data_IF_677728516482
#
_entry.id   IF_677728516482
#
_cell.length_a   1.000
_cell.length_b   1.000
_cell.length_c   1.000
_cell.angle_alpha   90.00
_cell.angle_beta   90.00
_cell.angle_gamma   90.00
#
_symmetry.space_group_name_H-M   'P 1'
#
loop_
_entity.id
_entity.type
_entity.pdbx_description
1 polymer ?
#
# COMPACT_ATOMS: atom_id res chain seq x y z
N UNK A 1 -66.22 -14.20 25.94
CA UNK A 1 -65.00 -13.90 27.13
C UNK A 1 -63.63 -13.76 26.74
N UNK A 2 -63.00 -12.94 26.41
CA UNK A 2 -61.35 -12.63 26.97
C UNK A 2 -60.39 -13.93 26.70
N UNK A 3 -58.91 -13.73 26.31
CA UNK A 3 -58.74 -13.07 25.62
C UNK A 3 -57.18 -13.68 25.08
N UNK A 4 -56.00 -13.31 24.18
CA UNK A 4 -54.92 -13.83 23.94
C UNK A 4 -54.25 -13.51 22.53
N UNK A 5 -54.19 -12.43 22.26
CA UNK A 5 -52.62 -12.41 21.58
C UNK A 5 -51.81 -13.19 20.74
N UNK A 6 -51.38 -13.02 19.18
CA UNK A 6 -50.34 -12.30 18.80
C UNK A 6 -50.39 -11.52 17.63
N UNK A 7 -50.48 -10.14 17.68
CA UNK A 7 -49.86 -9.20 16.25
C UNK A 7 -48.22 -9.42 16.50
N UNK A 8 -47.78 -9.78 14.60
CA UNK A 8 -46.06 -9.70 14.71
C UNK A 8 -46.03 -7.94 14.31
N UNK A 9 -45.78 -7.47 14.86
CA UNK A 9 -45.14 -6.01 14.24
C UNK A 9 -43.78 -5.52 13.78
N UNK A 10 -43.67 -5.96 12.59
CA UNK A 10 -42.72 -5.35 11.77
C UNK A 10 -42.16 -4.33 12.13
N UNK A 11 -40.69 -3.56 12.56
CA UNK A 11 -40.84 -1.95 12.67
C UNK A 11 -39.43 -2.03 11.80
N UNK A 12 -39.70 -1.38 10.58
CA UNK A 12 -38.65 -0.87 9.78
C UNK A 12 -37.76 0.40 10.14
N UNK A 13 -36.92 0.52 11.25
CA UNK A 13 -35.80 1.86 11.36
C UNK A 13 -34.71 2.11 9.98
N UNK A 14 -35.62 2.51 9.17
CA UNK A 14 -34.68 3.63 8.57
C UNK A 14 -33.68 4.96 9.10
N UNK A 15 -32.50 4.47 9.27
CA UNK A 15 -31.46 5.61 9.96
C UNK A 15 -31.25 6.43 8.37
N UNK A 16 -31.61 7.50 8.48
CA UNK A 16 -30.73 8.31 7.69
C UNK A 16 -30.06 9.47 8.55
N UNK A 17 -28.46 9.05 8.48
CA UNK A 17 -27.89 10.21 9.17
C UNK A 17 -27.88 11.72 8.17
N UNK A 18 -28.19 12.42 8.54
CA UNK A 18 -28.11 13.79 7.85
C UNK A 18 -26.80 14.27 8.22
N UNK A 19 -25.84 14.07 7.26
CA UNK A 19 -24.22 15.39 6.56
C UNK A 19 -24.33 16.32 7.01
N UNK A 20 -24.36 16.87 7.83
CA UNK A 20 -24.61 18.56 7.95
C UNK A 20 -23.49 18.82 8.03
N UNK A 21 -23.17 19.77 6.34
CA UNK A 21 -21.71 20.25 6.12
C UNK A 21 -21.56 21.74 6.82
N UNK A 22 -20.26 21.59 7.97
CA UNK A 22 -19.76 23.26 8.23
C UNK A 22 -18.53 22.83 7.47
N UNK A 23 -18.35 23.50 6.37
CA UNK A 23 -16.89 24.01 6.65
C UNK A 23 -16.15 25.55 7.28
N UNK A 24 -14.74 25.24 7.41
CA UNK A 24 -14.86 26.36 8.26
C UNK A 24 -14.52 27.60 7.56
N UNK A 25 -15.32 28.75 7.82
CA UNK A 25 -14.89 29.82 7.51
C UNK A 25 -13.68 30.72 7.73
N UNK A 26 -12.94 30.31 7.16
CA UNK A 26 -11.21 31.38 6.73
C UNK A 26 -11.65 32.28 5.89
N UNK A 27 -11.43 33.50 6.08
CA UNK A 27 -11.65 34.97 4.90
C UNK A 27 -11.12 34.19 3.51
N UNK A 28 -11.36 35.29 2.38
CA UNK A 28 -11.66 34.79 1.23
C UNK A 28 -10.24 35.67 0.61
N UNK A 29 -8.60 35.40 1.55
CA UNK A 29 -7.59 35.34 0.85
C UNK A 29 -7.28 34.85 -0.84
N UNK A 30 -7.33 35.52 -1.94
CA UNK A 30 -6.85 34.82 -3.18
C UNK A 30 -5.93 33.70 -3.47
N UNK A 31 -6.80 32.85 -3.14
CA UNK A 31 -6.31 31.01 -3.40
C UNK A 31 -5.92 31.59 -4.91
N UNK A 32 -4.19 30.51 -5.19
CA UNK A 32 -3.75 30.42 -6.16
C UNK A 32 -4.95 28.75 -6.38
N UNK A 33 -5.13 28.72 -7.99
CA UNK A 33 -5.94 27.40 -8.13
C UNK A 33 -5.57 26.14 -7.65
N UNK A 34 -5.74 25.80 -6.44
CA UNK A 34 -5.25 24.45 -5.95
C UNK A 34 -6.21 23.36 -6.83
N UNK A 35 -4.60 22.49 -7.62
CA UNK A 35 -5.33 21.64 -8.08
C UNK A 35 -5.88 20.44 -7.25
N UNK A 36 -5.96 19.79 -6.29
CA UNK A 36 -6.63 19.56 -5.53
C UNK A 36 -7.78 19.84 -4.73
N UNK A 37 -8.84 20.01 -5.54
CA UNK A 37 -10.19 19.94 -4.92
C UNK A 37 -10.42 19.50 -3.15
N UNK A 38 -10.71 20.04 -2.67
CA UNK A 38 -11.72 19.71 -0.94
C UNK A 38 -12.68 19.03 -1.62
N UNK A 39 -12.77 17.57 -1.08
CA UNK A 39 -13.56 16.71 -1.50
C UNK A 39 -14.66 16.53 0.06
N UNK A 40 -14.38 16.86 1.06
CA UNK A 40 -15.02 16.48 2.33
C UNK A 40 -14.49 16.85 3.83
N UNK A 41 -14.76 16.37 4.69
CA UNK A 41 -13.84 16.49 6.13
C UNK A 41 -14.89 15.71 7.27
N UNK A 42 -14.55 14.85 8.32
CA UNK A 42 -15.09 13.78 9.03
C UNK A 42 -14.49 14.56 10.37
N UNK A 43 -15.23 15.55 11.10
CA UNK A 43 -14.70 16.03 12.22
C UNK A 43 -15.02 14.65 13.58
N UNK A 44 -13.92 14.87 14.82
CA UNK A 44 -14.37 13.92 16.12
C UNK A 44 -13.95 15.12 17.27
N UNK A 45 -14.61 14.62 18.10
CA UNK A 45 -14.43 15.18 19.42
C UNK A 45 -13.03 14.73 20.29
N UNK A 46 -12.95 13.98 20.04
CA UNK A 46 -11.74 13.21 20.93
C UNK A 46 -10.93 12.68 19.63
N UNK A 47 -9.66 11.83 19.70
CA UNK A 47 -8.94 11.19 19.01
C UNK A 47 -9.72 9.93 18.36
N UNK A 48 -9.15 10.14 17.00
CA UNK A 48 -9.94 8.63 16.16
C UNK A 48 -9.48 7.20 16.54
N UNK A 49 -9.61 6.26 17.20
CA UNK A 49 -9.34 5.17 17.33
C UNK A 49 -9.01 4.19 15.83
N UNK A 50 -8.01 3.81 15.85
CA UNK A 50 -7.64 3.07 14.58
C UNK A 50 -8.71 2.54 13.96
N UNK A 51 -9.03 1.55 14.42
CA UNK A 51 -10.25 0.97 13.76
C UNK A 51 -11.52 2.13 13.28
N UNK A 52 -11.49 2.90 13.89
CA UNK A 52 -12.75 4.05 13.35
C UNK A 52 -11.77 4.91 12.09
N UNK A 53 -10.95 5.36 12.70
CA UNK A 53 -10.08 6.31 11.40
C UNK A 53 -10.21 5.03 10.25
N UNK A 54 -9.84 4.20 10.27
CA UNK A 54 -9.72 2.94 8.87
C UNK A 54 -11.53 3.21 8.59
N UNK A 55 -12.46 3.14 9.32
CA UNK A 55 -13.63 3.19 9.10
C UNK A 55 -14.15 3.87 7.99
N UNK A 56 -13.67 5.55 8.64
CA UNK A 56 -13.89 6.52 8.18
C UNK A 56 -13.61 6.62 6.60
N UNK A 57 -11.71 6.47 6.92
CA UNK A 57 -11.17 6.48 4.99
C UNK A 57 -11.73 5.53 4.47
N UNK A 58 -12.29 4.12 4.38
CA UNK A 58 -13.31 3.19 3.87
C UNK A 58 -14.54 3.82 3.22
N UNK A 59 -15.26 4.50 4.04
CA UNK A 59 -16.65 5.30 4.10
C UNK A 59 -16.34 6.02 2.63
N UNK A 60 -15.32 7.16 2.37
CA UNK A 60 -14.80 7.56 1.34
C UNK A 60 -14.45 6.85 0.07
N UNK A 61 -13.30 5.86 0.74
CA UNK A 61 -12.39 5.48 -0.20
C UNK A 61 -12.96 4.42 -1.01
N UNK A 62 -13.99 3.55 -0.51
CA UNK A 62 -14.74 2.54 -0.96
C UNK A 62 -13.58 1.02 -0.65
N UNK A 63 -13.74 0.47 -1.90
CA UNK A 63 -13.00 -0.85 -1.31
C UNK A 63 -11.09 -0.61 -1.92
N UNK A 64 -10.66 0.34 -1.95
CA UNK A 64 -9.71 0.74 -2.32
C UNK A 64 -8.39 1.10 -1.38
N UNK A 65 -7.28 0.63 -1.87
CA UNK A 65 -6.24 0.72 -0.71
C UNK A 65 -5.51 1.90 0.21
N UNK A 66 -6.26 2.04 1.24
CA UNK A 66 -5.43 3.61 1.55
C UNK A 66 -4.18 3.30 1.84
N UNK A 67 -3.05 3.92 1.12
CA UNK A 67 -1.51 4.28 1.45
C UNK A 67 -0.90 4.97 1.87
N UNK A 68 -0.07 5.46 3.06
CA UNK A 68 0.50 6.39 3.71
C UNK A 68 1.33 6.87 3.13
N UNK A 69 1.48 7.93 3.09
CA UNK A 69 2.47 9.07 2.68
C UNK A 69 3.39 9.31 3.34
N UNK A 70 4.77 8.68 2.56
CA UNK A 70 6.43 8.95 3.43
C UNK A 70 7.13 10.32 3.31
N UNK A 71 7.02 11.25 4.41
CA UNK A 71 8.16 12.35 4.18
C UNK A 71 9.46 12.05 3.50
N UNK A 72 10.18 11.25 4.04
CA UNK A 72 11.23 10.80 3.39
C UNK A 72 11.36 10.54 1.59
N UNK A 73 9.68 10.44 1.15
CA UNK A 73 9.25 9.93 -0.14
C UNK A 73 9.97 11.37 -1.07
N UNK A 74 9.46 10.62 -2.30
CA UNK A 74 9.44 11.73 -3.91
C UNK A 74 8.00 12.46 -3.25
N UNK A 75 8.50 13.82 -3.60
CA UNK A 75 7.48 14.98 -3.06
C UNK A 75 6.57 14.75 -4.83
N UNK A 76 5.53 14.24 -4.68
CA UNK A 76 4.43 14.14 -5.90
C UNK A 76 3.73 15.52 -6.15
N UNK A 77 3.99 16.48 -7.02
CA UNK A 77 3.50 17.74 -7.25
C UNK A 77 1.84 17.62 -6.50
N UNK A 78 1.21 16.92 -7.18
CA UNK A 78 -0.56 16.83 -7.04
C UNK A 78 -0.82 16.57 -5.74
N UNK A 79 0.32 16.19 -4.59
CA UNK A 79 0.03 15.53 -3.61
C UNK A 79 0.11 17.03 -2.51
N UNK A 80 1.53 17.59 -3.12
CA UNK A 80 2.43 18.89 -2.58
C UNK A 80 1.20 19.93 -2.32
N UNK A 81 0.68 20.17 -3.54
CA UNK A 81 -0.07 21.39 -3.28
C UNK A 81 -0.99 21.25 -2.39
N UNK A 82 -1.78 20.59 -2.30
CA UNK A 82 -2.57 20.59 -1.02
C UNK A 82 -1.77 20.31 0.65
N UNK A 83 -0.72 19.41 0.47
CA UNK A 83 -0.03 19.55 1.75
C UNK A 83 1.40 20.64 2.74
N UNK A 84 1.54 21.14 1.26
CA UNK A 84 2.63 22.65 1.72
C UNK A 84 2.24 23.88 2.15
N UNK A 85 0.64 23.82 1.89
CA UNK A 85 0.03 24.59 2.70
C UNK A 85 -0.04 24.77 4.23
N UNK A 86 -0.37 22.90 4.74
CA UNK A 86 -1.00 22.59 5.83
C UNK A 86 0.53 22.93 6.36
N UNK A 87 1.16 22.19 5.98
CA UNK A 87 3.04 22.04 6.57
C UNK A 87 3.19 23.34 7.44
N UNK A 88 2.81 24.68 6.81
CA UNK A 88 3.12 25.26 7.07
C UNK A 88 2.63 25.89 8.39
N UNK A 89 1.10 25.59 8.45
CA UNK A 89 0.61 25.68 9.76
C UNK A 89 0.60 25.22 11.28
N UNK A 90 0.38 26.29 12.67
CA UNK A 90 1.01 25.52 13.23
C UNK A 90 0.29 24.06 13.57
N UNK A 91 -0.97 24.23 13.30
CA UNK A 91 -1.83 22.53 12.82
C UNK A 91 -1.14 21.55 12.10
N UNK A 92 0.21 21.50 12.58
CA UNK A 92 0.84 20.22 10.82
C UNK A 92 -0.11 19.34 11.10
N UNK A 93 0.16 18.33 10.21
CA UNK A 93 -0.70 16.36 9.55
C UNK A 93 -0.50 16.31 10.32
N UNK A 94 -0.78 14.97 11.25
CA UNK A 94 -0.46 13.58 12.38
C UNK A 94 0.05 12.93 11.42
N UNK A 95 -1.09 12.66 10.08
CA UNK A 95 -1.06 11.71 8.89
C UNK A 95 -1.41 11.91 7.87
N UNK A 96 -0.94 11.50 6.79
CA UNK A 96 -1.71 11.69 5.54
C UNK A 96 -1.57 10.31 4.69
N UNK A 97 -2.87 10.08 3.83
CA UNK A 97 -3.34 8.44 3.18
C UNK A 97 -3.37 8.95 1.69
N UNK A 98 -2.61 8.34 0.63
CA UNK A 98 -3.67 8.36 -0.70
C UNK A 98 -3.73 7.32 -1.05
N UNK A 99 -4.94 6.98 -1.90
CA UNK A 99 -5.67 6.60 -2.33
C UNK A 99 -5.68 6.45 -3.74
N UNK A 100 -4.83 5.64 -4.71
CA UNK A 100 -4.43 5.98 -6.26
C UNK A 100 -5.50 4.88 -7.08
N UNK A 101 -6.02 3.91 -6.38
CA UNK A 101 -6.85 3.02 -7.24
C UNK A 101 -8.38 3.40 -7.87
N UNK A 102 -8.05 4.67 -8.40
CA UNK A 102 -9.22 5.82 -8.70
C UNK A 102 -9.14 6.46 -10.39
N UNK A 103 -9.65 6.68 -10.96
CA UNK A 103 -9.97 7.74 -12.16
C UNK A 103 -9.21 9.22 -11.36
N UNK A 104 -9.81 9.72 -10.16
CA UNK A 104 -9.10 10.75 -9.83
C UNK A 104 -8.42 10.31 -8.12
N UNK A 105 -7.43 10.53 -7.71
CA UNK A 105 -6.79 10.05 -6.66
C UNK A 105 -7.68 10.92 -5.66
N UNK A 106 -7.41 10.06 -4.29
CA UNK A 106 -8.20 10.85 -3.07
C UNK A 106 -6.71 10.95 -2.33
N UNK A 107 -6.65 11.79 -0.96
CA UNK A 107 -6.02 12.10 -0.25
C UNK A 107 -6.61 12.54 0.98
N UNK A 108 -6.07 12.15 1.98
CA UNK A 108 -6.50 11.85 3.53
C UNK A 108 -5.57 12.71 4.05
N UNK A 109 -6.01 13.79 5.18
CA UNK A 109 -5.01 14.40 5.92
C UNK A 109 -5.91 14.44 6.98
N UNK A 110 -5.17 14.13 8.00
CA UNK A 110 -5.20 13.90 9.79
C UNK A 110 -5.05 15.00 10.34
N UNK A 111 -5.79 15.88 10.73
CA UNK A 111 -5.19 17.14 11.66
C UNK A 111 -5.99 17.11 12.82
N UNK A 112 -5.58 17.98 13.51
CA UNK A 112 -5.39 18.49 15.39
C UNK A 112 -6.31 19.25 15.26
N UNK A 113 -7.72 19.35 16.00
CA UNK A 113 -8.60 19.78 16.52
C UNK A 113 -9.29 20.46 17.55
N UNK A 114 -8.22 21.02 18.67
CA UNK A 114 -8.66 21.15 19.91
C UNK A 114 -8.24 19.71 20.70
N UNK A 115 -9.38 19.53 21.06
CA UNK A 115 -9.40 18.21 21.71
C UNK A 115 -9.31 16.68 20.88
N UNK A 116 -9.72 17.37 19.89
CA UNK A 116 -10.43 15.67 18.83
C UNK A 116 -9.09 16.16 17.62
N UNK A 117 -9.90 15.58 16.45
CA UNK A 117 -8.72 15.39 15.53
C UNK A 117 -9.98 15.63 14.03
N UNK A 118 -9.38 15.73 13.13
CA UNK A 118 -10.49 16.06 11.86
C UNK A 118 -9.34 14.70 10.64
N UNK A 119 -10.64 15.01 9.94
CA UNK A 119 -9.59 14.00 8.40
C UNK A 119 -10.22 15.28 7.43
N UNK A 120 -9.64 15.13 6.67
CA UNK A 120 -9.67 16.26 5.83
C UNK A 120 -9.54 15.43 4.33
N UNK A 121 -10.81 15.45 3.47
CA UNK A 121 -10.14 14.61 2.02
C UNK A 121 -10.09 15.41 0.66
N UNK A 122 -9.04 15.17 0.25
CA UNK A 122 -8.91 16.26 -1.23
C UNK A 122 -8.79 15.28 -2.30
N UNK A 123 -9.84 15.74 -3.19
CA UNK A 123 -9.43 14.89 -4.62
C UNK A 123 -8.72 15.57 -5.61
N UNK A 124 -7.48 14.46 -5.85
CA UNK A 124 -6.31 15.31 -6.45
C UNK A 124 -6.92 15.24 -8.19
N UNK A 125 -6.02 15.62 -8.42
CA UNK A 125 -6.19 15.38 -10.46
C UNK A 125 -5.64 14.47 -11.07
N UNK A 126 -4.26 13.82 -9.96
CA UNK A 126 -3.61 12.82 -10.61
C UNK A 126 -2.29 12.38 -9.74
N UNK A 127 -1.83 11.19 -9.92
CA UNK A 127 -0.25 11.53 -9.39
C UNK A 127 0.80 11.29 -10.33
N UNK A 128 1.03 12.57 -10.30
CA UNK A 128 2.00 13.48 -11.23
C UNK A 128 3.69 13.58 -10.74
N UNK A 129 3.85 13.11 -9.97
CA UNK A 129 5.75 12.58 -10.11
C UNK A 129 6.60 11.90 -10.99
N UNK A 130 7.20 12.42 -11.67
CA UNK A 130 8.35 12.10 -12.62
C UNK A 130 8.81 10.77 -11.95
N UNK A 131 8.97 9.56 -12.92
CA UNK A 131 10.01 8.27 -12.22
C UNK A 131 11.41 8.92 -11.74
N UNK A 132 12.22 8.57 -10.65
CA UNK A 132 13.23 8.83 -10.42
C UNK A 132 13.99 7.39 -10.15
N UNK A 133 15.03 7.10 -10.05
CA UNK A 133 15.83 5.81 -9.92
C UNK A 133 15.28 5.36 -8.19
N UNK A 134 15.69 4.12 -7.86
CA UNK A 134 15.17 3.72 -6.44
C UNK A 134 16.29 4.14 -5.62
N UNK A 135 16.22 4.70 -4.78
CA UNK A 135 17.52 4.65 -3.74
C UNK A 135 16.63 4.30 -2.23
N UNK A 136 17.54 3.92 -1.29
CA UNK A 136 17.23 3.81 -0.09
C UNK A 136 17.77 4.94 0.98
N UNK A 137 17.44 5.18 1.66
CA UNK A 137 17.24 6.29 2.42
C UNK A 137 18.64 6.05 3.33
N UNK A 138 19.44 7.37 3.26
CA UNK A 138 21.01 7.26 3.99
C UNK A 138 20.95 7.10 5.13
N UNK A 139 19.90 6.80 6.49
CA UNK A 139 19.82 6.70 7.45
C UNK A 139 18.12 5.88 8.19
N UNK A 140 18.56 4.87 8.24
CA UNK A 140 17.42 3.96 8.64
C UNK A 140 18.23 3.32 10.01
N UNK A 141 16.58 4.23 10.68
CA UNK A 141 16.81 4.60 12.21
C UNK A 141 15.90 3.01 12.59
N UNK A 142 15.94 2.24 13.19
CA UNK A 142 14.80 0.59 13.31
C UNK A 142 13.63 0.96 13.86
N UNK A 143 13.98 2.43 14.93
CA UNK A 143 12.45 3.03 15.27
C UNK A 143 11.78 3.64 14.89
N UNK A 144 12.15 4.33 13.46
CA UNK A 144 11.32 5.13 12.69
C UNK A 144 11.13 3.65 11.19
N UNK A 145 11.67 3.10 10.79
CA UNK A 145 11.98 1.98 9.98
C UNK A 145 11.14 0.78 9.74
N UNK A 146 11.06 -0.01 11.50
CA UNK A 146 10.56 -1.16 11.84
C UNK A 146 9.18 -0.72 12.95
N UNK A 147 8.80 0.51 12.91
CA UNK A 147 7.83 1.14 13.71
C UNK A 147 6.58 -0.06 14.33
N UNK A 148 6.65 -0.52 13.10
CA UNK A 148 5.26 -1.93 13.25
C UNK A 148 5.73 -3.18 13.77
N UNK A 149 7.01 -3.61 13.82
CA UNK A 149 7.33 -4.44 14.31
C UNK A 149 8.57 -4.61 15.67
N UNK A 150 8.42 -5.30 16.79
CA UNK A 150 8.74 -5.68 17.86
C UNK A 150 10.22 -6.41 17.29
N UNK A 151 11.46 -6.07 18.58
CA UNK A 151 12.48 -7.12 17.80
C UNK A 151 12.70 -7.72 19.09
N UNK A 152 12.95 -9.03 18.35
CA UNK A 152 13.44 -10.41 19.04
C UNK A 152 14.44 -10.78 19.73
N UNK A 153 14.80 -10.54 18.47
CA UNK A 153 16.89 -10.83 18.77
C UNK A 153 17.95 -9.83 18.00
N UNK A 154 18.84 -9.97 17.86
CA UNK A 154 20.05 -9.41 17.56
C UNK A 154 20.19 -9.31 16.27
N UNK A 155 19.02 -8.10 15.46
CA UNK A 155 19.15 -8.17 14.23
C UNK A 155 17.35 -8.67 13.53
N UNK A 156 16.91 -9.34 14.50
CA UNK A 156 15.42 -10.01 14.27
C UNK A 156 14.40 -9.37 14.78
N UNK A 157 13.24 -8.98 13.89
CA UNK A 157 11.98 -8.84 14.00
C UNK A 157 10.55 -9.38 13.67
N UNK A 158 9.51 -9.09 14.51
CA UNK A 158 8.45 -9.83 14.17
C UNK A 158 7.40 -8.71 14.10
N UNK A 159 6.60 -8.58 13.01
CA UNK A 159 5.61 -7.61 13.16
C UNK A 159 4.42 -7.75 14.36
N UNK A 160 4.00 -6.92 14.93
CA UNK A 160 3.36 -6.51 16.06
C UNK A 160 1.81 -7.34 15.44
N UNK A 161 1.63 -6.68 14.76
CA UNK A 161 0.14 -7.26 14.35
C UNK A 161 -0.36 -8.93 13.36
N UNK A 162 1.03 -8.86 13.00
CA UNK A 162 1.18 -10.43 11.75
C UNK A 162 2.65 -10.89 12.26
N UNK A 163 2.63 -12.25 13.20
CA UNK A 163 3.81 -12.93 13.59
C UNK A 163 4.05 -13.66 11.94
N UNK A 164 3.40 -13.76 10.61
CA UNK A 164 4.00 -14.44 9.83
C UNK A 164 5.15 -13.30 9.23
N UNK A 165 5.03 -12.12 9.10
CA UNK A 165 5.93 -11.12 8.74
C UNK A 165 7.01 -11.04 9.89
N UNK A 166 8.27 -11.27 9.01
CA UNK A 166 9.61 -11.04 9.90
C UNK A 166 10.60 -9.92 9.47
N UNK A 167 11.63 -9.91 9.87
CA UNK A 167 12.88 -9.11 9.73
C UNK A 167 14.06 -9.80 9.83
N UNK A 168 15.01 -10.06 9.11
CA UNK A 168 16.48 -10.35 9.60
C UNK A 168 17.26 -9.71 8.89
N UNK A 169 18.03 -8.87 10.27
CA UNK A 169 18.49 -7.52 9.32
C UNK A 169 20.03 -7.64 10.09
N UNK A 170 21.32 -7.68 9.36
CA UNK A 170 22.33 -7.32 9.45
C UNK A 170 23.04 -6.58 8.48
N UNK A 171 24.92 -6.04 8.96
CA UNK A 171 25.50 -5.67 8.00
C UNK A 171 25.40 -5.61 6.72
N UNK A 172 25.24 -6.77 5.88
CA UNK A 172 25.15 -7.07 4.44
C UNK A 172 23.58 -7.28 3.92
N UNK A 173 22.72 -7.16 4.36
CA UNK A 173 21.87 -7.91 4.35
C UNK A 173 20.15 -7.42 4.84
N UNK A 174 19.42 -7.08 4.56
CA UNK A 174 18.00 -6.82 5.05
C UNK A 174 16.86 -8.05 4.28
N UNK A 175 16.61 -9.13 4.87
CA UNK A 175 15.74 -10.04 4.45
C UNK A 175 14.20 -10.03 5.34
N UNK A 176 12.85 -9.29 4.18
CA UNK A 176 11.87 -9.70 4.84
C UNK A 176 11.38 -10.70 4.53
N UNK A 177 10.44 -11.66 5.30
CA UNK A 177 9.78 -13.00 4.75
C UNK A 177 8.39 -12.53 5.61
N UNK A 178 7.10 -13.27 4.41
CA UNK A 178 5.86 -13.51 4.54
C UNK A 178 5.70 -15.14 4.35
N UNK A 179 5.38 -15.58 5.53
CA UNK A 179 4.83 -17.39 5.56
C UNK A 179 3.48 -17.33 5.89
N UNK A 180 2.42 -17.82 4.71
CA UNK A 180 0.99 -18.08 5.15
C UNK A 180 0.57 -18.75 3.87
N UNK A 181 1.23 -20.49 4.25
CA UNK A 181 0.46 -21.59 3.43
C UNK A 181 -0.86 -21.20 2.38
N UNK A 182 -0.73 -21.47 1.31
CA UNK A 182 -1.77 -21.15 -0.03
C UNK A 182 -2.20 -22.31 0.12
N UNK A 183 -4.11 -22.55 0.18
CA UNK A 183 -4.73 -23.80 0.18
C UNK A 183 -4.77 -24.16 -1.46
N UNK A 184 -4.36 -23.01 -2.14
CA UNK A 184 -4.46 -22.63 -4.16
C UNK A 184 -2.84 -22.73 -4.38
N UNK A 185 -1.76 -23.44 -4.35
CA UNK A 185 -0.44 -23.09 -5.01
C UNK A 185 -0.72 -22.86 -6.33
N UNK A 186 0.31 -22.13 -6.88
CA UNK A 186 0.75 -22.45 -7.86
C UNK A 186 1.47 -23.50 -8.78
N UNK A 187 0.37 -24.09 -9.60
CA UNK A 187 0.59 -25.30 -10.45
C UNK A 187 1.78 -24.79 -11.27
N UNK A 188 2.48 -25.64 -11.42
CA UNK A 188 3.27 -26.38 -12.53
C UNK A 188 3.29 -26.88 -13.32
N UNK A 189 3.42 -26.99 -14.49
CA UNK A 189 3.20 -27.98 -15.52
C UNK A 189 4.45 -27.91 -16.44
N UNK A 190 5.03 -29.47 -15.88
CA UNK A 190 6.13 -29.53 -16.21
C UNK A 190 6.45 -30.72 -18.34
N UNK A 191 4.91 -30.28 -18.66
CA UNK A 191 4.79 -30.67 -19.59
C UNK A 191 4.79 -29.08 -20.83
N UNK A 192 4.67 -28.27 -20.12
CA UNK A 192 4.37 -26.36 -21.02
C UNK A 192 5.17 -26.55 -22.24
N UNK A 193 6.50 -27.33 -22.33
CA UNK A 193 7.89 -27.60 -23.74
C UNK A 193 6.64 -28.23 -24.62
N UNK A 194 5.59 -29.07 -24.73
CA UNK A 194 5.05 -29.58 -25.08
C UNK A 194 3.46 -29.14 -26.01
N UNK A 195 2.98 -28.54 -25.47
CA UNK A 195 1.74 -27.51 -25.71
C UNK A 195 2.12 -26.77 -26.99
N UNK A 196 0.78 -26.83 -27.10
CA UNK A 196 0.71 -25.70 -28.52
C UNK A 196 1.01 -24.30 -28.31
N UNK A 197 1.18 -23.12 -29.08
CA UNK A 197 1.18 -22.13 -29.27
C UNK A 197 0.32 -21.03 -28.27
N UNK A 198 -1.05 -21.55 -28.39
CA UNK A 198 -1.92 -20.95 -27.91
C UNK A 198 -2.47 -21.23 -26.77
N UNK A 199 -1.79 -22.61 -25.71
CA UNK A 199 -1.66 -22.75 -24.50
C UNK A 199 -0.32 -22.26 -23.83
N UNK A 200 0.57 -22.33 -24.65
CA UNK A 200 1.84 -21.75 -23.71
C UNK A 200 1.41 -20.38 -23.36
N UNK A 201 0.70 -19.63 -24.60
CA UNK A 201 0.25 -18.16 -24.46
C UNK A 201 -0.61 -17.72 -23.27
N UNK A 202 -1.12 -18.86 -23.24
CA UNK A 202 -2.66 -18.87 -22.24
C UNK A 202 -2.02 -18.96 -21.02
N UNK A 203 -1.24 -20.15 -20.89
CA UNK A 203 -0.98 -20.44 -19.74
C UNK A 203 0.68 -19.35 -19.03
N UNK A 204 1.52 -18.84 -20.34
CA UNK A 204 2.04 -17.59 -19.97
C UNK A 204 1.27 -16.68 -18.85
N UNK A 205 -0.16 -16.02 -19.55
CA UNK A 205 -0.34 -15.08 -19.09
C UNK A 205 -1.07 -14.91 -17.85
N UNK A 206 -1.72 -16.08 -17.69
CA UNK A 206 -1.99 -16.64 -16.46
C UNK A 206 -1.11 -16.73 -15.26
N UNK A 207 0.43 -17.06 -15.37
CA UNK A 207 1.36 -16.95 -14.48
C UNK A 207 1.81 -15.57 -14.41
N UNK A 208 1.84 -14.69 -15.73
CA UNK A 208 2.07 -13.23 -15.12
C UNK A 208 0.90 -12.71 -14.66
N UNK A 209 -0.36 -13.31 -14.43
CA UNK A 209 -1.25 -11.98 -13.71
C UNK A 209 -1.19 -12.65 -11.88
N UNK A 210 -0.78 -14.34 -11.91
CA UNK A 210 -0.41 -14.29 -10.82
C UNK A 210 0.83 -14.26 -10.05
N UNK A 211 2.16 -13.66 -10.72
CA UNK A 211 2.88 -13.06 -10.01
C UNK A 211 2.81 -11.79 -10.00
N UNK A 212 2.16 -11.17 -10.93
CA UNK A 212 1.15 -9.63 -10.53
C UNK A 212 0.97 -9.74 -9.04
N UNK A 213 -0.36 -10.34 -9.42
CA UNK A 213 -0.69 -10.13 -7.55
C UNK A 213 0.43 -11.00 -6.60
N UNK A 214 0.78 -11.96 -7.06
CA UNK A 214 1.66 -11.99 -5.79
C UNK A 214 3.16 -10.89 -5.35
N UNK A 215 3.47 -10.12 -6.39
CA UNK A 215 3.29 -8.84 -6.63
C UNK A 215 2.78 -7.85 -5.26
N UNK A 216 1.66 -7.49 -5.80
CA UNK A 216 1.01 -6.60 -4.83
C UNK A 216 0.95 -6.91 -3.38
N UNK A 217 0.95 -8.49 -3.10
CA UNK A 217 0.70 -8.93 -1.55
C UNK A 217 2.07 -8.43 -1.11
N UNK A 218 3.38 -8.86 -1.79
CA UNK A 218 4.85 -8.19 -0.94
C UNK A 218 4.76 -7.00 -1.08
N UNK A 219 4.20 -6.15 -1.78
CA UNK A 219 4.34 -4.58 -1.68
C UNK A 219 3.16 -4.08 -0.22
N UNK A 220 2.57 -4.53 -0.41
CA UNK A 220 1.68 -4.87 0.87
C UNK A 220 2.47 -5.04 2.27
N UNK A 221 2.89 -6.25 1.97
CA UNK A 221 3.89 -7.17 3.56
C UNK A 221 4.69 -6.26 3.95
N UNK A 222 5.88 -5.86 2.71
CA UNK A 222 7.06 -5.36 3.22
C UNK A 222 7.01 -4.31 2.68
N UNK A 223 6.81 -3.73 1.50
CA UNK A 223 7.21 -1.91 1.43
C UNK A 223 6.27 -1.19 2.32
N UNK A 224 4.64 -1.27 1.94
CA UNK A 224 3.87 -0.26 3.16
C UNK A 224 4.41 -0.84 4.89
N UNK A 225 4.65 -1.99 5.30
CA UNK A 225 5.26 -2.23 6.59
C UNK A 225 6.48 -1.21 6.54
N UNK A 226 7.41 -1.09 6.15
CA UNK A 226 8.73 -0.43 6.32
C UNK A 226 8.74 1.45 5.85
N UNK A 227 8.20 1.97 6.46
CA UNK A 227 8.29 3.33 6.03
C UNK A 227 9.85 3.77 6.18
N UNK A 228 10.39 5.23 5.11
CA UNK A 228 11.26 5.54 5.31
C UNK A 228 12.38 4.38 4.98
N UNK A 229 12.38 3.61 4.31
CA UNK A 229 13.31 2.38 3.88
C UNK A 229 13.66 3.41 2.59
N UNK A 230 12.72 3.30 1.46
CA UNK A 230 12.80 3.44 0.15
C UNK A 230 12.15 5.15 -0.12
N UNK A 231 12.94 5.85 -1.07
CA UNK A 231 12.48 7.06 -1.85
C UNK A 231 11.13 7.39 -2.20
N UNK A 232 11.05 6.12 -2.93
CA UNK A 232 9.59 6.10 -3.87
C UNK A 232 8.71 6.13 -2.82
N UNK A 233 7.30 6.77 -3.17
CA UNK A 233 6.07 6.57 -2.09
C UNK A 233 5.52 5.54 -3.00
N UNK A 234 5.04 4.62 -1.70
CA UNK A 234 4.01 3.43 -1.72
C UNK A 234 2.87 3.26 -3.07
N UNK A 235 2.51 4.13 -3.78
CA UNK A 235 2.17 3.77 -4.79
C UNK A 235 2.79 4.28 -6.07
N UNK A 236 3.98 4.49 -6.58
CA UNK A 236 4.98 4.60 -6.91
C UNK A 236 5.43 2.90 -7.82
N UNK A 237 5.20 2.23 -6.34
CA UNK A 237 5.35 0.71 -6.46
C UNK A 237 4.61 0.25 -7.35
N UNK A 238 3.52 0.43 -7.51
CA UNK A 238 2.58 0.05 -8.73
C UNK A 238 2.22 0.91 -9.72
N UNK A 239 3.08 1.70 -10.29
CA UNK A 239 3.25 2.59 -11.31
C UNK A 239 3.64 1.65 -12.42
N UNK A 240 3.21 1.55 -13.82
CA UNK A 240 4.43 0.60 -14.23
C UNK A 240 5.27 1.31 -14.64
N UNK A 241 5.18 2.76 -14.86
CA UNK A 241 6.71 3.73 -15.61
C UNK A 241 7.83 4.11 -14.26
N UNK A 242 7.33 3.18 -13.29
CA UNK A 242 8.64 3.13 -12.66
C UNK A 242 8.99 1.94 -12.19
N UNK A 243 8.47 0.85 -12.18
CA UNK A 243 8.78 -0.15 -12.08
C UNK A 243 8.82 -1.67 -13.22
N UNK A 244 8.43 -1.28 -14.38
CA UNK A 244 8.19 -2.05 -15.81
C UNK A 244 9.47 -2.54 -16.01
N UNK A 245 10.26 -2.05 -15.86
CA UNK A 245 12.09 -2.87 -16.23
C UNK A 245 12.19 -4.13 -15.06
N UNK A 246 11.87 -4.07 -13.98
CA UNK A 246 12.55 -5.10 -12.93
C UNK A 246 11.18 -5.92 -12.27
N UNK A 247 10.39 -5.74 -12.96
CA UNK A 247 9.36 -7.25 -12.90
C UNK A 247 9.83 -8.65 -14.15
N UNK A 248 9.69 -9.47 -13.53
CA UNK A 248 10.08 -10.73 -14.62
C UNK A 248 9.20 -10.31 -15.98
N UNK A 249 10.02 -10.71 -17.20
CA UNK A 249 9.36 -10.51 -18.43
C UNK A 249 8.84 -11.74 -18.45
N UNK A 250 7.60 -11.80 -19.29
CA UNK A 250 7.18 -13.24 -20.36
C UNK A 250 8.39 -14.16 -20.97
N UNK A 251 9.38 -13.62 -21.48
CA UNK A 251 10.70 -13.88 -22.16
C UNK A 251 11.31 -14.83 -20.58
N UNK A 252 11.36 -14.30 -19.99
CA UNK A 252 12.17 -15.37 -18.83
C UNK A 252 11.55 -16.26 -17.81
N UNK A 253 9.78 -16.00 -17.80
CA UNK A 253 9.20 -16.32 -17.57
C UNK A 253 8.58 -17.78 -18.53
N UNK A 254 8.69 -17.76 -19.50
CA UNK A 254 8.46 -19.02 -20.77
C UNK A 254 9.84 -19.75 -20.31
N UNK A 255 10.75 -18.98 -20.14
CA UNK A 255 12.13 -19.78 -20.16
C UNK A 255 12.50 -20.56 -19.20
N UNK A 256 11.80 -20.51 -18.50
CA UNK A 256 11.39 -21.34 -16.75
C UNK A 256 10.53 -22.44 -17.15
N UNK A 257 9.20 -21.73 -17.70
CA UNK A 257 8.03 -23.01 -18.14
C UNK A 257 8.54 -24.01 -19.18
N UNK A 258 9.42 -23.66 -19.90
CA UNK A 258 10.30 -24.21 -20.97
C UNK A 258 10.94 -25.36 -20.47
N UNK A 259 11.79 -24.88 -19.82
CA UNK A 259 12.42 -26.33 -18.45
C UNK A 259 11.68 -27.30 -17.88
N UNK A 260 10.44 -26.90 -17.68
CA UNK A 260 9.82 -28.62 -17.22
C UNK A 260 10.25 -28.72 -15.61
N UNK A 261 10.81 -27.31 -15.13
CA UNK A 261 11.17 -27.44 -13.73
C UNK A 261 11.09 -26.47 -13.12
N UNK A 262 10.21 -26.92 -11.79
CA UNK A 262 9.68 -25.57 -11.03
C UNK A 262 10.89 -24.62 -9.97
N UNK A 263 11.29 -23.95 -10.09
CA UNK A 263 11.86 -23.00 -9.26
C UNK A 263 11.72 -23.37 -7.97
N UNK A 264 12.30 -23.30 -6.91
CA UNK A 264 12.05 -23.32 -5.70
C UNK A 264 11.61 -21.87 -5.11
N UNK A 265 11.96 -20.67 -5.54
CA UNK A 265 11.62 -19.34 -5.57
C UNK A 265 11.42 -18.90 -7.04
N UNK A 266 10.59 -18.02 -7.47
CA UNK A 266 10.05 -17.22 -8.72
C UNK A 266 10.71 -15.71 -8.48
N UNK A 267 11.87 -15.05 -8.76
CA UNK A 267 11.83 -13.77 -8.65
C UNK A 267 11.05 -13.04 -9.61
N UNK A 268 10.50 -11.73 -9.08
CA UNK A 268 9.16 -10.90 -9.13
C UNK A 268 9.45 -9.71 -9.93
N UNK A 269 10.23 -9.30 -9.16
CA UNK A 269 10.72 -7.99 -8.52
C UNK A 269 12.40 -7.96 -8.66
N UNK A 270 12.87 -7.18 -9.04
CA UNK A 270 14.78 -7.16 -9.27
C UNK A 270 15.29 -5.82 -9.74
N UNK A 271 15.79 -4.75 -8.87
CA UNK A 271 16.15 -3.91 -9.07
C UNK A 271 17.27 -3.40 -8.17
N UNK A 272 18.67 -2.64 -8.90
CA UNK A 272 19.76 -2.63 -8.68
C UNK A 272 19.00 -0.68 -8.27
N UNK A 273 19.42 -0.25 -6.66
CA UNK A 273 19.10 1.39 -6.23
C UNK A 273 20.33 1.66 -6.61
N UNK A 274 20.40 3.05 -6.89
CA UNK A 274 21.41 3.93 -7.16
C UNK A 274 22.63 4.17 -5.64
N UNK A 275 22.46 3.40 -4.75
CA UNK A 275 23.57 3.32 -3.58
C UNK A 275 23.97 2.09 -3.90
N UNK A 276 23.62 1.12 -5.07
CA UNK A 276 24.58 -0.40 -5.00
C UNK A 276 23.52 -1.18 -4.53
N UNK A 277 22.73 -0.96 -3.78
CA UNK A 277 22.01 -2.18 -3.13
C UNK A 277 20.74 -2.65 -3.87
N UNK A 278 20.72 -4.68 -3.86
CA UNK A 278 20.11 -4.73 -4.71
C UNK A 278 18.95 -5.37 -4.07
N UNK A 279 17.66 -5.07 -4.23
CA UNK A 279 16.53 -5.34 -4.12
C UNK A 279 15.99 -5.95 -4.88
N UNK A 280 15.66 -7.38 -4.18
CA UNK A 280 14.78 -8.43 -4.91
C UNK A 280 13.74 -9.17 -4.38
N UNK A 281 11.99 -9.22 -4.60
CA UNK A 281 11.15 -9.71 -4.32
C UNK A 281 10.87 -11.48 -4.93
N UNK A 282 11.13 -12.30 -4.00
CA UNK A 282 10.42 -13.69 -4.41
C UNK A 282 9.54 -14.50 -3.70
N UNK A 283 8.39 -15.00 -4.32
CA UNK A 283 7.67 -16.20 -4.17
C UNK A 283 8.00 -17.68 -4.54
N UNK A 284 7.38 -18.33 -3.51
CA UNK A 284 7.50 -20.01 -3.83
C UNK A 284 6.05 -20.56 -4.82
N UNK A 285 5.57 -19.16 -4.33
CA UNK A 285 4.11 -19.43 -5.57
C UNK A 285 3.07 -20.57 -4.28
N UNK A 286 3.36 -20.57 -3.16
CA UNK A 286 3.21 -21.66 -1.97
C UNK A 286 2.50 -20.40 -0.64
N UNK A 287 2.77 -19.40 -0.80
CA UNK A 287 1.97 -18.44 0.32
C UNK A 287 3.25 -18.25 1.00
N UNK A 288 4.94 -18.51 0.30
CA UNK A 288 5.85 -18.06 1.16
C UNK A 288 6.82 -16.92 0.20
N UNK A 289 7.00 -15.68 0.67
CA UNK A 289 7.37 -14.37 0.02
C UNK A 289 8.34 -13.91 0.48
N UNK A 290 9.16 -13.17 -0.15
CA UNK A 290 10.82 -12.86 0.75
C UNK A 290 10.75 -11.37 -0.26
N UNK A 291 11.55 -10.81 0.57
CA UNK A 291 12.22 -8.91 0.04
C UNK A 291 13.78 -9.41 0.77
N UNK A 292 14.45 -9.30 -0.10
CA UNK A 292 15.84 -9.30 -0.02
C UNK A 292 16.45 -8.03 -0.57
N UNK A 293 17.02 -7.60 0.22
CA UNK A 293 18.08 -6.02 0.16
C UNK A 293 19.44 -6.38 0.68
N UNK A 294 20.64 -6.56 -0.69
CA UNK A 294 22.01 -6.89 -0.28
C UNK A 294 22.72 -5.59 -0.46
N UNK A 295 23.44 -5.28 0.64
CA UNK A 295 24.65 -4.62 0.06
C UNK A 295 25.54 -4.60 -0.67
N UNK A 296 26.45 -3.83 -1.38
CA UNK A 296 27.10 -4.07 -1.95
C UNK A 296 28.83 -4.21 -1.03
#
# INVERSE_FOLDING_TARGET
MRAGIKQILFLAVAMMAAVAFAAPMGKAGKTASLKAKLYGAVDSKAKFSGERMFAVLDSVGGTGTWMEWDVNGVRDPSVMDALDPLLKQKNKPEMVWVLSERAKPLMAVLLPKGSGEVIVFYELSALDAKPVPLSMNKVLTPDVVFRDYKQVGEGEFVHLDKPSLKISANEKRIRFTYSKPDDTPLRFDPDYAKKDFIEKRSELRDYMDFLRYEYSLMLRAFVQSTRGMFNWQPWHWYMGEWNSKAFISEKELEAILVRGIKPDMFTVFKMKAQGGELIEMRTSGNGFSEMTITTP
#
